data_IF_224044633528
#
_entry.id   IF_224044633528
#
_cell.length_a   1.000
_cell.length_b   1.000
_cell.length_c   1.000
_cell.angle_alpha   90.00
_cell.angle_beta   90.00
_cell.angle_gamma   90.00
#
_symmetry.space_group_name_H-M   'P 1'
#
loop_
_entity.id
_entity.type
_entity.pdbx_description
1 polymer ?
#
# COMPACT_ATOMS: atom_id res chain seq x y z
N UNK A 1 18.97 -7.21 16.70
CA UNK A 1 18.66 -7.23 15.20
C UNK A 1 18.10 -8.36 14.56
N UNK A 2 18.25 -9.86 14.75
CA UNK A 2 17.16 -10.58 14.32
C UNK A 2 15.71 -10.67 14.88
N UNK A 3 16.04 -10.47 16.33
CA UNK A 3 14.65 -10.60 17.31
C UNK A 3 13.54 -9.31 17.11
N UNK A 4 14.45 -8.11 16.75
CA UNK A 4 13.42 -6.71 16.23
C UNK A 4 12.78 -7.41 15.34
N UNK A 5 13.15 -7.89 13.95
CA UNK A 5 12.62 -8.24 12.93
C UNK A 5 11.83 -9.43 12.64
N UNK A 6 11.73 -10.50 13.55
CA UNK A 6 11.26 -11.04 13.89
C UNK A 6 9.98 -10.81 14.48
N UNK A 7 9.83 -9.96 14.72
CA UNK A 7 8.71 -9.45 16.17
C UNK A 7 8.13 -8.23 14.97
N UNK A 8 8.49 -7.35 14.63
CA UNK A 8 8.00 -6.92 13.16
C UNK A 8 6.91 -7.30 12.19
N UNK A 9 8.09 -8.44 11.47
CA UNK A 9 7.69 -9.80 10.72
C UNK A 9 6.18 -10.50 11.01
N UNK A 10 6.54 -10.83 12.32
CA UNK A 10 5.02 -11.48 13.35
C UNK A 10 3.89 -10.27 13.67
N UNK A 11 4.32 -9.21 14.15
CA UNK A 11 2.89 -7.72 14.18
C UNK A 11 2.77 -8.00 12.57
N UNK A 12 3.51 -7.67 11.39
CA UNK A 12 2.76 -7.74 10.28
C UNK A 12 2.17 -9.01 9.76
N UNK A 13 2.89 -10.20 10.02
CA UNK A 13 1.93 -11.54 9.74
C UNK A 13 0.43 -11.20 10.44
N UNK A 14 0.22 -11.26 12.01
CA UNK A 14 -0.86 -11.15 12.53
C UNK A 14 -1.93 -10.09 12.36
N UNK A 15 -1.27 -8.97 11.60
CA UNK A 15 -2.12 -7.90 11.03
C UNK A 15 -2.89 -7.99 9.58
N UNK A 16 -2.00 -9.45 8.77
CA UNK A 16 -2.41 -9.67 7.43
C UNK A 16 -4.32 -11.06 7.72
N UNK A 17 -3.57 -11.69 9.09
CA UNK A 17 -4.28 -13.00 9.81
C UNK A 17 -5.91 -12.28 10.06
N UNK A 18 -5.63 -10.92 10.99
CA UNK A 18 -6.97 -10.21 10.70
C UNK A 18 -7.88 -9.79 9.94
N UNK A 19 -7.25 -9.79 8.91
CA UNK A 19 -7.89 -8.16 7.76
C UNK A 19 -8.42 -9.41 6.44
N UNK A 20 -8.37 -10.75 6.49
CA UNK A 20 -9.07 -11.77 5.59
C UNK A 20 -10.49 -11.44 5.41
N UNK A 21 -11.54 -10.51 4.01
CA UNK A 21 -12.69 -10.63 4.52
C UNK A 21 -13.56 -12.20 4.43
N UNK A 22 -13.64 -12.69 5.42
CA UNK A 22 -14.88 -13.98 5.49
C UNK A 22 -16.30 -13.08 4.86
N UNK A 23 -16.47 -12.74 3.76
CA UNK A 23 -17.68 -11.69 3.74
C UNK A 23 -17.60 -12.40 1.67
N UNK A 24 -17.99 -14.19 1.55
CA UNK A 24 -18.19 -14.84 0.83
C UNK A 24 -19.07 -15.50 0.91
N UNK A 25 -20.38 -15.61 1.20
CA UNK A 25 -21.75 -17.39 1.68
C UNK A 25 -21.71 -16.98 3.35
N UNK A 26 -22.59 -16.04 3.59
CA UNK A 26 -23.21 -15.91 4.78
C UNK A 26 -25.17 -15.46 3.63
N UNK A 27 -26.13 -16.44 4.11
CA UNK A 27 -27.40 -16.41 3.18
C UNK A 27 -28.03 -15.07 3.92
N UNK A 28 -28.61 -13.99 3.19
CA UNK A 28 -29.11 -12.50 3.00
C UNK A 28 -30.07 -12.65 4.57
N UNK A 29 -30.08 -13.72 5.13
CA UNK A 29 -31.59 -13.99 6.26
C UNK A 29 -30.17 -13.12 7.54
N UNK A 30 -29.23 -13.41 7.33
CA UNK A 30 -28.49 -13.49 8.60
C UNK A 30 -28.46 -11.45 8.69
N UNK A 31 -28.48 -10.70 7.47
CA UNK A 31 -28.50 -9.14 7.86
C UNK A 31 -29.75 -8.31 8.27
N UNK A 32 -30.77 -9.15 8.03
CA UNK A 32 -31.79 -8.58 8.61
C UNK A 32 -32.00 -8.71 10.15
N UNK A 33 -31.72 -9.00 10.72
CA UNK A 33 -31.31 -10.40 12.54
C UNK A 33 -30.81 -9.27 13.02
N UNK A 34 -29.81 -8.60 12.17
CA UNK A 34 -28.64 -7.33 12.59
C UNK A 34 -28.69 -6.25 12.76
N UNK A 35 -29.74 -5.80 12.01
CA UNK A 35 -30.36 -4.27 12.27
C UNK A 35 -31.85 -4.46 13.17
N UNK A 36 -32.40 -5.47 12.40
CA UNK A 36 -33.66 -5.77 13.79
C UNK A 36 -33.21 -5.75 15.24
N UNK A 37 -32.00 -6.47 15.85
CA UNK A 37 -31.26 -5.94 16.98
C UNK A 37 -30.73 -4.71 17.34
N UNK A 38 -30.30 -4.19 16.17
CA UNK A 38 -29.75 -2.73 16.56
C UNK A 38 -30.88 -1.48 16.84
N UNK A 39 -32.15 -1.94 15.75
CA UNK A 39 -33.31 -0.74 16.26
C UNK A 39 -33.83 -1.23 17.36
N UNK A 40 -33.81 -2.40 17.84
CA UNK A 40 -34.80 -2.71 19.29
C UNK A 40 -33.46 -2.29 20.76
N UNK A 41 -32.08 -1.98 20.05
CA UNK A 41 -31.37 -1.61 21.27
C UNK A 41 -31.37 0.11 21.12
N UNK A 42 -31.42 0.61 20.26
CA UNK A 42 -32.03 2.29 20.05
C UNK A 42 -33.07 2.28 20.74
N UNK A 43 -34.30 1.60 20.23
CA UNK A 43 -36.03 1.62 21.13
C UNK A 43 -35.71 1.85 22.88
N UNK A 44 -34.71 0.33 22.99
CA UNK A 44 -34.75 0.09 24.43
C UNK A 44 -33.83 1.23 25.24
N UNK A 45 -33.43 2.63 24.37
CA UNK A 45 -32.39 3.52 25.18
C UNK A 45 -33.43 4.50 25.40
N UNK A 46 -34.35 4.59 25.03
CA UNK A 46 -35.15 5.86 24.60
C UNK A 46 -36.10 5.89 25.97
N UNK A 47 -36.09 5.20 26.79
CA UNK A 47 -36.58 5.39 27.96
C UNK A 47 -35.38 6.00 29.26
N UNK A 48 -34.58 6.07 29.32
CA UNK A 48 -33.10 6.42 29.75
C UNK A 48 -33.04 8.00 29.60
N UNK A 49 -33.34 8.44 28.59
CA UNK A 49 -32.65 9.59 27.94
C UNK A 49 -33.25 10.87 29.21
N UNK A 50 -32.64 11.66 29.97
CA UNK A 50 -32.96 12.37 30.83
C UNK A 50 -33.75 13.20 30.23
N UNK A 51 -34.80 13.82 31.00
CA UNK A 51 -35.15 15.52 30.32
C UNK A 51 -34.12 16.11 30.21
N UNK A 52 -33.17 16.70 29.08
CA UNK A 52 -32.33 17.59 29.08
C UNK A 52 -32.74 18.87 29.17
N UNK A 53 -32.45 19.31 30.38
CA UNK A 53 -32.49 20.94 30.62
C UNK A 53 -31.42 21.54 29.23
N UNK A 54 -32.45 22.35 28.88
CA UNK A 54 -31.22 23.30 28.00
C UNK A 54 -29.93 24.06 28.33
N UNK A 55 -29.88 24.21 29.49
CA UNK A 55 -28.84 24.85 30.38
C UNK A 55 -27.69 23.50 30.47
N UNK A 56 -27.89 22.42 30.67
CA UNK A 56 -26.82 21.53 30.94
C UNK A 56 -26.04 21.49 29.70
N UNK A 57 -27.11 21.34 28.55
CA UNK A 57 -26.06 21.08 27.27
C UNK A 57 -25.02 22.61 27.11
N UNK A 58 -25.55 23.23 27.14
CA UNK A 58 -24.34 24.38 26.96
C UNK A 58 -23.20 24.25 28.28
N UNK A 59 -23.38 23.62 29.62
CA UNK A 59 -22.24 23.63 30.22
C UNK A 59 -21.68 22.36 29.47
N UNK A 60 -22.28 21.53 29.54
CA UNK A 60 -21.26 20.34 28.72
C UNK A 60 -20.16 20.90 27.57
N UNK A 61 -20.90 21.67 26.41
CA UNK A 61 -20.62 22.40 25.51
C UNK A 61 -19.01 23.29 25.88
N UNK A 62 -19.43 23.76 27.26
CA UNK A 62 -18.11 24.63 27.33
C UNK A 62 -17.25 23.93 28.70
N UNK A 63 -17.79 23.20 29.01
CA UNK A 63 -17.13 21.92 29.71
C UNK A 63 -15.70 20.99 28.82
N UNK A 64 -16.46 20.82 27.51
CA UNK A 64 -15.62 20.28 26.25
C UNK A 64 -14.52 21.43 25.51
N UNK A 65 -15.20 22.71 25.61
CA UNK A 65 -14.51 23.70 25.20
C UNK A 65 -12.72 24.01 26.20
N UNK A 66 -13.62 23.57 27.41
CA UNK A 66 -12.29 24.08 28.12
C UNK A 66 -11.25 23.28 28.34
N UNK A 67 -11.66 21.67 27.81
CA UNK A 67 -10.77 20.43 27.83
C UNK A 67 -10.15 20.88 26.80
N UNK A 68 -10.16 21.76 25.46
CA UNK A 68 -9.52 21.64 24.55
C UNK A 68 -8.58 22.31 24.73
N UNK A 69 -8.82 23.84 25.44
CA UNK A 69 -8.00 24.54 25.31
C UNK A 69 -6.81 24.41 26.51
N UNK A 70 -7.33 23.18 27.46
CA UNK A 70 -6.56 23.27 28.70
C UNK A 70 -5.21 22.03 27.45
N UNK A 71 -5.15 21.70 26.09
CA UNK A 71 -4.39 20.79 25.64
C UNK A 71 -4.66 19.57 26.19
N UNK A 72 -5.13 18.90 26.89
CA UNK A 72 -5.54 17.49 27.04
C UNK A 72 -7.05 17.09 26.27
N UNK A 73 -6.62 16.48 24.87
CA UNK A 73 -7.25 15.43 24.26
C UNK A 73 -8.41 14.45 25.57
N UNK A 74 -9.30 14.88 24.93
CA UNK A 74 -10.08 13.20 26.04
C UNK A 74 -9.37 12.24 25.82
N UNK A 75 -9.47 11.23 26.52
CA UNK A 75 -8.94 9.92 26.33
C UNK A 75 -9.71 9.26 25.30
N UNK A 76 -10.84 9.59 25.08
CA UNK A 76 -11.92 8.81 23.85
C UNK A 76 -11.01 9.41 22.55
N UNK A 77 -10.80 10.80 22.37
CA UNK A 77 -10.67 11.58 21.41
C UNK A 77 -9.23 10.81 20.94
N UNK A 78 -8.10 10.72 21.91
CA UNK A 78 -6.88 9.67 21.56
C UNK A 78 -6.99 8.38 21.12
N UNK A 79 -7.91 7.49 21.77
CA UNK A 79 -7.89 6.24 21.09
C UNK A 79 -8.39 6.36 19.57
N UNK A 80 -9.49 7.37 19.56
CA UNK A 80 -9.82 7.43 18.12
C UNK A 80 -8.94 7.29 17.27
N UNK A 81 -8.22 8.44 17.60
CA UNK A 81 -7.26 9.23 16.99
C UNK A 81 -6.03 8.20 16.28
N UNK A 82 -5.66 6.79 17.70
CA UNK A 82 -4.83 6.13 17.73
C UNK A 82 -5.61 4.92 16.28
N UNK A 83 -6.99 4.64 16.92
CA UNK A 83 -7.59 3.48 16.07
C UNK A 83 -7.85 3.90 14.35
N UNK A 84 -7.62 5.06 14.56
CA UNK A 84 -7.63 5.67 13.01
C UNK A 84 -6.34 5.91 12.08
N UNK A 85 -5.25 6.65 12.96
CA UNK A 85 -3.48 6.00 12.34
C UNK A 85 -3.63 4.13 12.61
N UNK A 86 -3.48 3.88 12.98
CA UNK A 86 -3.65 2.05 12.97
C UNK A 86 -4.42 1.87 11.68
N UNK A 87 -5.44 2.12 11.16
CA UNK A 87 -6.12 1.31 10.03
C UNK A 87 -6.15 2.18 8.84
N UNK A 88 -5.11 3.16 8.75
CA UNK A 88 -4.42 4.07 7.57
C UNK A 88 -3.19 3.78 7.68
N UNK A 89 -2.78 3.31 8.23
CA UNK A 89 -1.17 2.90 8.30
C UNK A 89 -0.58 1.99 6.99
N UNK A 90 -1.21 0.59 6.95
CA UNK A 90 -1.40 -0.02 6.22
C UNK A 90 -1.12 0.48 4.48
N UNK A 91 -2.47 1.22 4.72
CA UNK A 91 -2.49 2.18 3.25
C UNK A 91 -1.43 2.98 2.46
N UNK A 92 -0.47 3.68 4.04
CA UNK A 92 0.12 4.56 3.93
C UNK A 92 1.41 3.58 3.44
N UNK A 93 1.76 2.57 4.74
CA UNK A 93 3.02 2.28 4.04
C UNK A 93 2.88 1.55 2.73
N UNK A 94 1.94 1.14 1.34
CA UNK A 94 1.75 0.27 0.63
C UNK A 94 1.76 1.35 -0.49
N UNK A 95 1.31 2.93 -0.08
CA UNK A 95 1.53 3.78 -0.99
C UNK A 95 2.99 4.54 -1.12
N UNK A 96 3.58 4.58 -0.05
CA UNK A 96 4.68 5.26 0.00
C UNK A 96 6.56 4.38 0.49
N UNK A 97 5.72 3.43 -0.29
CA UNK A 97 6.85 2.34 -0.65
C UNK A 97 7.00 1.68 -1.58
N UNK A 98 8.04 0.78 -1.85
CA UNK A 98 8.24 -0.15 -3.25
C UNK A 98 7.43 -0.98 -3.70
N UNK A 99 6.25 -1.10 -2.98
CA UNK A 99 5.35 -2.22 -2.87
C UNK A 99 4.21 -2.20 -4.00
N UNK A 100 3.71 -0.78 -4.30
CA UNK A 100 3.35 -0.26 -5.43
C UNK A 100 3.97 -1.29 -7.04
N UNK A 101 4.80 -1.00 -7.33
CA UNK A 101 5.70 -1.20 -8.49
C UNK A 101 5.81 -2.55 -8.03
N UNK A 102 6.28 -3.38 -6.89
CA UNK A 102 6.11 -4.52 -7.02
C UNK A 102 5.28 -5.69 -7.70
N UNK A 103 4.49 -5.19 -6.86
CA UNK A 103 3.01 -5.51 -6.55
C UNK A 103 2.16 -6.00 -8.07
N UNK A 104 2.44 -4.84 -8.64
CA UNK A 104 2.12 -4.36 -10.19
C UNK A 104 2.78 -4.95 -10.80
N UNK A 105 4.14 -5.06 -11.24
CA UNK A 105 4.66 -6.12 -12.16
C UNK A 105 4.82 -7.33 -11.83
N UNK A 106 5.08 -8.12 -10.92
CA UNK A 106 4.86 -9.38 -10.24
C UNK A 106 2.97 -10.04 -10.86
N UNK A 107 2.01 -9.10 -10.68
CA UNK A 107 0.86 -9.35 -11.12
C UNK A 107 0.34 -9.02 -12.77
N UNK A 108 1.54 -8.56 -13.66
CA UNK A 108 1.81 -8.54 -14.96
C UNK A 108 2.29 -9.75 -15.63
N UNK A 109 3.66 -10.12 -14.65
CA UNK A 109 4.22 -11.19 -15.03
C UNK A 109 3.24 -12.50 -15.09
N UNK A 110 2.26 -12.70 -14.33
CA UNK A 110 1.13 -13.49 -14.07
C UNK A 110 0.16 -13.85 -15.22
N UNK A 111 -0.29 -12.49 -15.74
CA UNK A 111 -1.42 -12.67 -16.89
C UNK A 111 -0.70 -12.69 -17.68
N UNK A 112 0.83 -11.97 -18.26
CA UNK A 112 1.44 -12.22 -19.43
C UNK A 112 1.54 -14.20 -19.60
N UNK A 113 2.03 -14.58 -18.87
CA UNK A 113 1.62 -16.30 -19.02
C UNK A 113 0.41 -16.67 -19.17
N UNK A 114 -0.40 -15.97 -19.15
CA UNK A 114 -2.43 -16.37 -19.16
C UNK A 114 -2.54 -17.70 -18.29
N UNK A 115 -1.63 -17.32 -17.10
CA UNK A 115 -2.81 -18.63 -16.11
C UNK A 115 -3.53 -17.55 -15.11
N UNK A 116 -4.62 -17.99 -15.10
CA UNK A 116 -5.54 -17.24 -14.53
C UNK A 116 -5.98 -17.49 -12.64
N UNK A 117 -4.66 -18.73 -12.68
CA UNK A 117 -5.08 -19.06 -11.03
C UNK A 117 -3.32 -19.03 -10.76
N UNK A 118 -2.47 -19.48 -11.31
CA UNK A 118 -0.95 -19.75 -10.83
C UNK A 118 0.07 -18.55 -11.49
N UNK A 119 0.25 -18.05 -10.59
CA UNK A 119 0.57 -18.09 -8.74
C UNK A 119 -0.33 -17.85 -8.39
N UNK A 120 -0.94 -18.29 -6.90
CA UNK A 120 -1.97 -17.79 -6.36
C UNK A 120 -1.98 -16.08 -5.90
N UNK A 121 -3.07 -15.17 -5.61
CA UNK A 121 -2.74 -13.81 -5.13
C UNK A 121 -1.77 -13.77 -4.10
N UNK A 122 -2.27 -14.24 -3.03
CA UNK A 122 -1.34 -14.25 -1.80
C UNK A 122 -0.36 -14.56 -1.82
N UNK A 123 0.12 -15.42 -3.35
CA UNK A 123 1.79 -16.12 -3.64
C UNK A 123 2.58 -14.45 -3.82
N UNK A 124 1.71 -13.96 -4.73
CA UNK A 124 2.32 -12.77 -5.42
C UNK A 124 2.05 -11.46 -4.40
N UNK A 125 1.06 -11.28 -3.81
CA UNK A 125 1.20 -10.59 -2.29
C UNK A 125 2.74 -10.68 -1.48
N UNK A 126 2.72 -11.48 -1.09
CA UNK A 126 3.59 -12.38 -0.12
C UNK A 126 5.22 -11.96 -0.59
N UNK A 127 5.17 -12.52 -2.06
CA UNK A 127 6.44 -12.51 -2.88
C UNK A 127 6.91 -10.33 -2.63
N UNK A 128 5.65 -9.75 -3.03
CA UNK A 128 6.13 -8.59 -3.25
C UNK A 128 6.42 -7.79 -1.86
N UNK A 129 5.96 -8.23 -0.66
CA UNK A 129 5.72 -8.00 0.75
C UNK A 129 7.49 -8.47 1.29
N UNK A 130 7.90 -9.45 0.92
CA UNK A 130 9.37 -9.91 1.00
C UNK A 130 10.28 -9.38 0.24
N UNK A 131 10.25 -8.52 -1.28
CA UNK A 131 10.86 -8.25 -2.27
C UNK A 131 10.91 -6.22 -1.48
N UNK A 132 9.64 -5.67 -1.18
CA UNK A 132 9.34 -4.70 -0.53
C UNK A 132 10.28 -4.17 0.77
N UNK A 133 10.68 -5.31 1.42
CA UNK A 133 10.71 -5.27 2.89
C UNK A 133 12.55 -5.59 2.57
N UNK A 134 13.25 -6.02 1.28
CA UNK A 134 14.32 -6.02 1.24
C UNK A 134 14.73 -4.72 0.29
N UNK A 135 14.23 -4.53 -0.46
CA UNK A 135 14.45 -3.05 -0.87
C UNK A 135 14.46 -1.52 -0.09
N UNK A 136 13.57 -2.18 1.35
CA UNK A 136 13.04 -0.62 1.93
C UNK A 136 14.16 -0.91 3.04
N UNK A 137 15.11 -2.07 3.15
CA UNK A 137 16.04 -2.32 4.51
C UNK A 137 17.09 -1.34 4.44
N UNK A 138 17.58 -0.76 3.49
CA UNK A 138 19.10 0.26 3.94
C UNK A 138 17.77 1.66 4.32
N UNK A 139 16.50 1.91 3.95
CA UNK A 139 16.17 3.34 4.39
C UNK A 139 15.28 3.28 6.06
N UNK A 140 14.97 1.53 6.41
CA UNK A 140 14.49 1.11 7.37
C UNK A 140 15.71 1.61 8.41
N UNK A 141 16.95 0.88 7.87
CA UNK A 141 17.87 1.17 8.61
C UNK A 141 18.64 2.40 8.99
N UNK A 142 18.62 3.35 8.36
CA UNK A 142 18.40 5.00 8.08
C UNK A 142 17.63 5.81 9.25
N UNK A 143 16.17 5.30 9.20
CA UNK A 143 15.74 5.73 10.03
C UNK A 143 15.45 5.09 11.35
N UNK A 144 16.01 3.72 11.78
CA UNK A 144 16.71 3.50 12.81
C UNK A 144 17.48 3.80 13.68
N UNK A 145 18.59 4.12 12.77
CA UNK A 145 19.81 4.82 13.73
C UNK A 145 19.96 6.32 13.77
N UNK A 146 19.03 6.84 12.79
CA UNK A 146 19.13 8.43 12.91
C UNK A 146 17.82 8.90 13.95
N UNK A 147 16.48 8.04 13.54
CA UNK A 147 15.63 8.26 14.23
C UNK A 147 15.77 7.74 15.62
N UNK A 148 15.17 6.59 15.73
CA UNK A 148 14.77 5.63 16.59
C UNK A 148 15.60 5.46 18.04
N UNK A 149 16.91 5.44 17.07
CA UNK A 149 18.07 5.32 18.33
C UNK A 149 17.86 5.83 19.23
N UNK A 150 17.98 7.67 19.24
CA UNK A 150 18.47 8.68 19.96
C UNK A 150 16.88 8.63 20.49
N UNK A 151 16.16 8.55 19.86
CA UNK A 151 14.29 9.00 20.32
C UNK A 151 14.36 8.03 21.69
N UNK A 152 14.97 6.70 21.50
CA UNK A 152 14.83 5.57 22.33
C UNK A 152 15.69 5.79 23.89
N UNK A 153 17.20 6.81 23.14
CA UNK A 153 17.89 7.46 24.48
C UNK A 153 17.62 8.76 25.10
N UNK A 154 16.54 8.99 24.06
CA UNK A 154 15.76 10.52 25.06
C UNK A 154 16.67 11.73 24.70
N UNK A 155 17.74 11.53 23.72
CA UNK A 155 18.54 12.36 23.43
C UNK A 155 17.76 13.02 21.99
N UNK A 156 16.71 12.80 21.63
CA UNK A 156 15.51 13.98 20.74
C UNK A 156 14.36 13.58 21.16
N UNK A 157 13.63 14.56 21.05
CA UNK A 157 12.05 14.37 21.07
C UNK A 157 11.29 13.52 20.15
N UNK A 158 10.14 13.46 20.26
CA UNK A 158 9.04 12.79 18.95
C UNK A 158 9.02 13.24 17.85
N UNK A 159 8.71 14.69 18.13
CA UNK A 159 8.67 15.48 17.00
C UNK A 159 9.64 15.16 15.43
N UNK A 160 11.15 15.47 16.39
CA UNK A 160 12.59 15.69 16.17
C UNK A 160 12.59 14.15 15.05
N UNK A 161 12.34 12.85 16.33
CA UNK A 161 12.29 12.02 15.50
C UNK A 161 11.46 11.90 14.32
N UNK A 162 10.58 11.75 14.51
CA UNK A 162 9.48 12.57 13.38
C UNK A 162 9.94 12.31 11.93
N UNK A 163 11.00 13.93 12.02
CA UNK A 163 10.99 14.63 11.39
C UNK A 163 12.21 14.34 10.57
N UNK A 164 13.33 13.39 11.34
CA UNK A 164 14.67 12.47 10.68
C UNK A 164 14.24 11.30 9.92
N UNK A 165 12.62 10.46 10.56
CA UNK A 165 12.41 9.65 9.68
C UNK A 165 11.99 10.04 8.58
N UNK A 166 11.30 11.10 8.46
CA UNK A 166 10.53 11.41 6.83
C UNK A 166 11.57 12.50 6.24
N UNK A 167 12.94 12.85 6.65
CA UNK A 167 13.65 12.95 5.87
C UNK A 167 14.03 11.95 5.24
N UNK A 168 14.53 10.78 5.62
CA UNK A 168 15.50 9.67 5.12
C UNK A 168 14.32 8.79 4.16
N UNK A 169 12.74 9.08 4.78
CA UNK A 169 11.68 8.08 3.79
C UNK A 169 11.69 9.23 2.53
N UNK A 170 11.38 10.51 2.69
CA UNK A 170 11.18 11.50 1.28
C UNK A 170 12.77 11.46 0.21
N UNK A 171 13.88 10.93 1.17
CA UNK A 171 14.70 10.88 0.06
C UNK A 171 14.63 9.97 -0.59
N UNK A 172 14.22 8.63 -0.43
CA UNK A 172 13.78 7.59 -0.96
C UNK A 172 12.46 7.43 -2.18
N UNK A 173 11.59 8.92 -1.69
CA UNK A 173 10.45 9.04 -2.74
C UNK A 173 10.98 9.93 -3.12
N UNK A 174 11.80 10.54 -3.35
CA UNK A 174 12.25 11.88 -4.38
C UNK A 174 13.28 10.96 -5.66
N UNK A 175 13.94 10.13 -4.96
CA UNK A 175 15.30 9.46 -5.89
C UNK A 175 14.29 8.59 -6.50
N UNK A 176 13.38 7.74 -6.19
CA UNK A 176 12.43 7.10 -7.22
C UNK A 176 11.22 7.49 -7.77
N UNK A 177 11.08 9.31 -7.67
CA UNK A 177 10.02 9.84 -8.45
C UNK A 177 10.54 10.89 -9.95
N UNK A 178 9.88 10.34 -10.64
CA UNK A 178 10.28 11.22 -11.92
C UNK A 178 10.23 12.72 -12.41
N UNK A 179 10.55 13.47 -12.69
CA UNK A 179 11.22 14.65 -12.76
C UNK A 179 9.84 15.13 -13.47
N UNK A 180 9.07 14.90 -14.05
CA UNK A 180 7.95 15.35 -15.28
C UNK A 180 6.86 14.54 -14.19
N UNK A 181 7.00 14.03 -13.45
CA UNK A 181 5.62 14.07 -12.30
C UNK A 181 5.78 14.86 -11.01
N UNK A 182 6.83 15.03 -10.42
CA UNK A 182 7.32 16.04 -9.60
C UNK A 182 6.68 17.72 -10.24
N UNK A 183 7.38 18.27 -11.30
CA UNK A 183 6.61 19.01 -12.15
C UNK A 183 5.37 18.97 -12.38
N UNK A 184 4.61 18.17 -12.32
CA UNK A 184 3.34 18.27 -12.87
C UNK A 184 2.75 18.64 -11.69
N UNK A 185 2.71 17.73 -9.97
CA UNK A 185 2.01 18.24 -8.86
C UNK A 185 2.80 19.25 -8.24
N UNK A 186 4.42 19.99 -8.56
CA UNK A 186 4.40 21.38 -8.41
C UNK A 186 3.75 22.01 -8.59
N UNK A 187 3.42 22.27 -10.04
CA UNK A 187 2.68 23.16 -10.84
C UNK A 187 0.93 23.55 -10.21
N UNK A 188 0.45 22.11 -9.98
CA UNK A 188 -0.45 21.79 -9.66
C UNK A 188 -1.22 22.40 -7.92
N UNK A 189 0.25 22.34 -7.37
CA UNK A 189 0.25 22.62 -5.87
C UNK A 189 0.61 24.19 -6.00
N UNK A 190 0.61 25.07 -6.91
CA UNK A 190 1.30 26.32 -7.01
C UNK A 190 2.53 26.30 -6.36
N UNK A 191 3.61 25.12 -5.73
CA UNK A 191 4.87 25.18 -5.32
C UNK A 191 5.97 25.44 -6.14
N UNK A 192 6.98 26.42 -5.51
CA UNK A 192 7.95 27.11 -5.69
C UNK A 192 9.06 27.03 -4.71
N UNK A 193 9.66 26.17 -5.21
CA UNK A 193 11.22 26.11 -4.37
C UNK A 193 11.80 27.86 -3.84
N UNK A 194 11.65 27.67 -2.58
CA UNK A 194 12.54 28.96 -1.99
C UNK A 194 14.01 29.01 -1.94
N UNK A 195 14.66 27.59 -2.28
CA UNK A 195 15.98 27.57 -2.57
C UNK A 195 16.24 26.41 -2.79
N UNK A 196 17.17 26.63 -4.48
CA UNK A 196 16.99 25.43 -5.05
C UNK A 196 17.62 24.05 -4.19
N UNK A 197 17.21 23.02 -4.79
CA UNK A 197 17.30 21.69 -3.77
C UNK A 197 16.41 21.42 -2.44
N UNK A 198 15.57 22.61 -2.21
CA UNK A 198 14.85 22.22 -1.36
C UNK A 198 14.25 21.13 -1.67
N UNK A 199 13.38 20.52 -0.75
CA UNK A 199 12.45 18.91 -1.32
C UNK A 199 11.08 19.10 -0.76
N UNK A 200 10.16 18.85 -1.81
CA UNK A 200 8.91 19.00 -2.23
C UNK A 200 8.33 18.51 -0.98
N UNK A 201 7.39 19.75 -0.65
CA UNK A 201 6.49 19.32 0.86
C UNK A 201 5.64 17.55 0.48
N UNK A 202 5.04 17.11 1.34
CA UNK A 202 4.38 15.70 1.00
C UNK A 202 3.51 15.63 0.34
N UNK A 203 2.33 17.00 0.12
CA UNK A 203 1.07 17.12 -0.53
C UNK A 203 1.63 16.93 -1.90
N UNK A 204 3.12 17.46 -2.59
CA UNK A 204 3.53 17.47 -3.91
C UNK A 204 4.44 16.01 -4.45
N UNK A 205 5.34 15.10 -3.12
CA UNK A 205 6.08 14.68 -3.23
C UNK A 205 5.23 13.52 -3.69
N UNK A 206 4.40 12.73 -2.49
CA UNK A 206 3.61 11.50 -2.40
C UNK A 206 2.96 11.48 -3.56
N UNK A 207 1.98 12.39 -4.06
CA UNK A 207 1.46 12.07 -5.21
C UNK A 207 1.60 11.74 -6.37
N UNK A 208 2.94 12.68 -6.41
CA UNK A 208 4.26 12.18 -7.77
C UNK A 208 4.50 11.15 -7.29
N UNK A 209 5.34 10.53 -6.48
CA UNK A 209 5.63 9.32 -6.28
C UNK A 209 4.64 8.19 -6.95
N UNK A 210 3.17 8.52 -6.53
CA UNK A 210 2.67 7.76 -6.76
C UNK A 210 2.57 6.89 -8.08
N UNK A 211 2.30 8.17 -8.67
CA UNK A 211 2.29 8.30 -10.27
C UNK A 211 2.91 7.85 -11.26
N UNK A 212 4.46 8.46 -10.66
CA UNK A 212 5.63 7.58 -11.52
C UNK A 212 5.46 6.06 -10.91
N UNK A 213 5.54 5.69 -9.73
CA UNK A 213 5.42 4.21 -9.74
C UNK A 213 4.47 3.52 -10.44
N UNK A 214 3.07 4.07 -10.58
CA UNK A 214 2.64 3.65 -11.45
C UNK A 214 2.63 3.44 -13.08
N UNK A 215 3.59 4.43 -13.40
CA UNK A 215 3.90 5.20 -14.92
C UNK A 215 4.94 3.77 -15.00
N UNK A 216 6.02 3.92 -13.78
CA UNK A 216 7.11 2.57 -13.90
C UNK A 216 6.52 1.31 -14.45
N UNK A 217 5.65 0.76 -13.20
CA UNK A 217 5.29 -0.43 -12.94
C UNK A 217 4.42 -0.75 -14.07
N UNK A 218 3.26 0.13 -14.81
CA UNK A 218 3.34 -0.20 -16.84
C UNK A 218 3.87 -0.63 -17.63
N UNK A 219 5.20 0.51 -17.58
CA UNK A 219 6.20 0.27 -18.76
C UNK A 219 7.22 -1.45 -18.09
N UNK A 220 7.21 -1.46 -16.98
CA UNK A 220 8.06 -2.45 -16.67
C UNK A 220 6.98 -3.63 -17.42
N UNK A 221 5.89 -3.72 -16.72
CA UNK A 221 4.76 -4.80 -16.87
C UNK A 221 4.63 -4.87 -18.56
N UNK A 222 4.70 -3.83 -19.21
CA UNK A 222 3.97 -3.70 -21.02
C UNK A 222 5.72 -4.46 -21.59
N UNK A 223 7.14 -4.21 -20.97
CA UNK A 223 8.42 -5.00 -21.78
C UNK A 223 8.11 -6.08 -21.37
N UNK A 224 7.77 -6.84 -19.81
CA UNK A 224 7.79 -7.69 -19.49
C UNK A 224 6.37 -8.66 -20.50
N UNK A 225 5.75 -8.08 -20.98
CA UNK A 225 4.52 -8.62 -21.58
C UNK A 225 4.71 -8.90 -23.33
N UNK A 226 5.86 -8.31 -23.81
CA UNK A 226 6.06 -8.09 -25.46
C UNK A 226 6.55 -9.77 -25.77
N UNK A 227 7.24 -10.56 -25.19
CA UNK A 227 8.10 -11.68 -25.70
C UNK A 227 6.76 -13.07 -25.88
N UNK A 228 5.87 -12.46 -25.00
CA UNK A 228 4.36 -13.56 -24.73
C UNK A 228 3.71 -13.42 -25.74
N UNK A 229 3.23 -11.89 -26.17
CA UNK A 229 2.50 -11.65 -27.40
C UNK A 229 2.57 -11.56 -28.26
N UNK A 230 4.22 -11.80 -28.55
CA UNK A 230 4.45 -13.07 -29.86
C UNK A 230 4.60 -13.98 -29.98
N UNK A 231 4.35 -14.78 -28.89
CA UNK A 231 4.10 -16.02 -28.80
C UNK A 231 3.20 -16.98 -29.01
N UNK A 232 1.58 -15.46 -28.68
CA UNK A 232 0.37 -15.34 -29.06
C UNK A 232 0.02 -15.45 -30.25
N UNK A 233 0.76 -14.56 -30.94
CA UNK A 233 0.44 -13.86 -32.33
C UNK A 233 1.05 -15.44 -33.47
N UNK A 234 1.90 -15.74 -33.48
CA UNK A 234 2.78 -16.52 -33.96
C UNK A 234 2.07 -18.04 -33.48
N UNK A 235 1.51 -18.14 -32.55
CA UNK A 235 0.67 -19.53 -32.18
C UNK A 235 -0.96 -19.45 -32.82
N UNK A 236 -1.40 -18.22 -32.59
CA UNK A 236 -2.67 -18.07 -33.44
C UNK A 236 -2.44 -17.98 -35.02
N UNK A 237 -1.19 -17.33 -35.45
CA UNK A 237 -1.62 -17.49 -37.04
C UNK A 237 -0.97 -18.71 -37.76
N UNK A 238 -0.70 -19.92 -37.17
CA UNK A 238 -0.52 -21.14 -37.22
C UNK A 238 -2.00 -22.33 -37.57
N UNK A 239 -2.17 -21.36 -36.13
CA UNK A 239 -3.71 -22.18 -36.01
C UNK A 239 -4.62 -22.05 -37.38
N UNK A 240 -4.77 -20.23 -37.34
CA UNK A 240 -5.50 -19.67 -38.53
C UNK A 240 -4.88 -20.36 -40.03
N UNK A 241 -3.78 -20.72 -40.24
CA UNK A 241 -3.41 -21.47 -41.56
C UNK A 241 -3.87 -22.77 -41.62
N UNK A 242 -4.36 -23.68 -40.50
CA UNK A 242 -4.61 -24.82 -40.93
C UNK A 242 -6.28 -24.60 -40.29
N UNK A 243 -6.54 -23.58 -40.59
CA UNK A 243 -8.19 -23.61 -40.61
C UNK A 243 -8.61 -23.80 -39.32
N UNK A 244 -8.47 -23.84 -38.10
CA UNK A 244 -8.73 -23.89 -36.67
C UNK A 244 -8.92 -22.70 -36.02
N UNK A 245 -10.26 -22.11 -36.84
CA UNK A 245 -10.66 -21.15 -36.32
C UNK A 245 -11.82 -21.27 -34.95
N UNK A 246 -11.85 -22.49 -34.38
CA UNK A 246 -12.81 -22.93 -32.71
C UNK A 246 -11.99 -22.98 -31.94
N UNK A 247 -10.75 -22.82 -32.01
CA UNK A 247 -9.83 -23.43 -30.45
C UNK A 247 -9.31 -21.96 -30.46
N UNK A 248 -9.34 -21.60 -29.04
CA UNK A 248 -8.33 -20.30 -28.72
C UNK A 248 -7.23 -20.46 -28.39
N UNK A 249 -6.30 -19.35 -28.91
CA UNK A 249 -5.04 -19.71 -29.59
C UNK A 249 -4.05 -19.39 -28.15
N UNK A 250 -4.86 -18.74 -27.50
CA UNK A 250 -4.40 -18.61 -25.88
C UNK A 250 -4.05 -20.25 -24.81
N UNK A 251 -4.97 -21.00 -25.17
CA UNK A 251 -4.53 -21.88 -24.78
C UNK A 251 -3.87 -22.75 -25.37
N UNK A 252 -3.76 -22.57 -26.53
CA UNK A 252 -2.54 -23.42 -27.22
C UNK A 252 -1.00 -22.84 -26.70
N UNK A 253 -1.30 -21.32 -26.92
CA UNK A 253 0.15 -20.53 -26.64
C UNK A 253 1.01 -20.74 -24.76
N UNK A 254 -0.20 -21.16 -23.93
CA UNK A 254 -0.19 -20.91 -22.87
C UNK A 254 1.32 -22.02 -22.27
N UNK A 255 1.16 -23.04 -22.66
CA UNK A 255 2.45 -24.22 -22.71
C UNK A 255 3.74 -23.87 -22.66
N UNK A 256 3.81 -22.95 -23.80
CA UNK A 256 5.03 -22.57 -24.58
C UNK A 256 5.52 -21.47 -24.04
N UNK A 257 4.84 -20.11 -23.11
CA UNK A 257 4.90 -19.36 -22.63
C UNK A 257 5.92 -19.51 -21.51
N UNK A 258 4.97 -20.76 -20.98
CA UNK A 258 5.32 -21.07 -19.39
C UNK A 258 6.87 -21.66 -19.79
N UNK A 259 6.74 -22.71 -20.30
CA UNK A 259 8.28 -23.31 -21.09
C UNK A 259 9.21 -22.07 -21.47
N UNK A 260 9.19 -21.03 -22.00
CA UNK A 260 9.76 -19.94 -22.03
C UNK A 260 10.43 -19.18 -21.07
N UNK A 261 9.15 -18.99 -20.03
CA UNK A 261 10.13 -18.38 -19.09
C UNK A 261 10.51 -19.14 -18.46
N UNK A 262 10.44 -20.51 -17.91
CA UNK A 262 11.19 -21.33 -17.31
C UNK A 262 12.73 -21.30 -17.75
N UNK A 263 13.12 -21.30 -18.87
CA UNK A 263 14.17 -21.99 -20.37
C UNK A 263 15.16 -20.24 -19.74
N UNK A 264 14.40 -19.53 -19.42
CA UNK A 264 15.08 -18.13 -19.30
C UNK A 264 15.50 -17.69 -17.50
N UNK A 265 15.19 -18.60 -16.84
CA UNK A 265 14.75 -18.10 -15.20
C UNK A 265 13.99 -16.85 -15.41
N UNK A 266 12.71 -16.85 -15.48
CA UNK A 266 12.37 -15.89 -15.98
C UNK A 266 11.77 -14.83 -14.44
N UNK A 267 11.64 -15.94 -13.23
CA UNK A 267 11.60 -15.76 -11.72
C UNK A 267 12.73 -14.85 -11.35
N UNK A 268 13.92 -15.37 -11.85
CA UNK A 268 15.34 -14.13 -11.46
C UNK A 268 15.29 -13.27 -11.99
N UNK A 269 14.78 -12.89 -13.27
CA UNK A 269 15.32 -11.72 -14.21
C UNK A 269 14.05 -10.69 -13.43
N UNK A 270 13.34 -11.23 -13.26
CA UNK A 270 11.76 -10.37 -12.91
C UNK A 270 12.29 -9.96 -11.56
N UNK A 271 12.81 -10.51 -10.66
CA UNK A 271 13.36 -10.09 -9.30
C UNK A 271 14.10 -9.17 -9.52
N UNK A 272 14.94 -9.22 -10.00
CA UNK A 272 16.75 -8.77 -10.47
C UNK A 272 16.41 -7.79 -10.89
N UNK A 273 15.67 -7.53 -11.93
CA UNK A 273 15.22 -6.77 -12.69
C UNK A 273 14.12 -5.73 -11.39
N UNK A 274 13.53 -5.90 -10.45
CA UNK A 274 12.65 -4.86 -10.13
C UNK A 274 13.46 -4.23 -8.60
N UNK A 275 14.15 -5.29 -8.07
CA UNK A 275 15.42 -4.66 -6.71
C UNK A 275 16.42 -3.67 -7.39
N UNK A 276 16.88 -3.90 -8.82
CA UNK A 276 17.71 -3.04 -9.31
C UNK A 276 17.28 -1.76 -9.73
N UNK A 277 15.65 -1.47 -9.58
CA UNK A 277 15.23 -0.74 -10.54
C UNK A 277 15.31 0.50 -9.10
N UNK A 278 15.21 0.55 -8.30
CA UNK A 278 15.21 1.56 -7.23
C UNK A 278 16.37 1.71 -7.23
N UNK A 279 16.09 2.93 -6.39
CA UNK A 279 17.87 3.71 -6.11
C UNK A 279 17.54 3.97 -4.51
N UNK A 280 18.62 3.24 -3.94
CA UNK A 280 18.40 2.95 -2.57
C UNK A 280 19.80 4.05 -1.57
N UNK A 281 19.48 5.12 -2.25
CA UNK A 281 20.45 5.79 -1.79
C UNK A 281 20.25 6.55 -0.03
#
# INVERSE_FOLDING_TARGET
>A
MRTLLARLLALALAGLALGAPAAAQAPAEASFGVLSAADAAFEALDPLAPEADPSDDADVLARAAQGLEAGRLSTAVEIAVLITVLTLLPAILITVTSFTRIVIVLSFVRRALSTNELPPTQVVIGLSLFLTTFVMAPVAERIHDRAWVPYRAGEIGLEQAGALAWEDMGGFLLANTRVGELDLFSELAHYEPEVEGERPPLRVLVPAFVLSELKTSFQMGFLLFLPFLVIDMVVGSVLLSMGMFMLPPVMVSTPFKILLFVLVDGWHLVCESLVTSFVTT
#
